data_IF_205816355042
#
_entry.id   IF_205816355042
#
_cell.length_a   1.000
_cell.length_b   1.000
_cell.length_c   1.000
_cell.angle_alpha   90.00
_cell.angle_beta   90.00
_cell.angle_gamma   90.00
#
_symmetry.space_group_name_H-M   'P 1'
#
loop_
_entity.id
_entity.type
_entity.pdbx_description
1 polymer ?
#
# COMPACT_ATOMS: atom_id res chain seq x y z
N UNK A 1 18.57 10.94 -43.38
CA UNK A 1 18.61 9.37 -43.81
C UNK A 1 20.06 8.96 -42.88
N UNK A 2 19.48 8.02 -42.12
CA UNK A 2 19.21 6.85 -41.65
C UNK A 2 19.25 6.90 -40.35
N UNK A 3 18.26 6.23 -39.11
CA UNK A 3 17.46 5.38 -39.17
C UNK A 3 17.90 4.27 -37.90
N UNK A 4 17.35 4.10 -36.75
CA UNK A 4 17.65 3.07 -35.55
C UNK A 4 18.10 3.14 -34.36
N UNK A 5 18.01 2.68 -33.65
CA UNK A 5 17.09 1.88 -32.99
C UNK A 5 16.60 1.90 -31.72
N UNK A 6 15.79 1.70 -31.04
CA UNK A 6 15.33 1.64 -29.88
C UNK A 6 15.80 0.44 -29.05
N UNK A 7 16.27 -0.52 -28.05
CA UNK A 7 15.99 -1.29 -27.51
C UNK A 7 14.98 -2.18 -26.69
N UNK A 8 14.30 -2.67 -27.71
CA UNK A 8 13.02 -3.32 -26.60
C UNK A 8 13.95 -3.95 -25.47
N UNK A 9 12.97 -3.80 -24.57
CA UNK A 9 12.99 -4.69 -23.38
C UNK A 9 12.69 -6.23 -23.58
N UNK A 10 13.15 -6.89 -23.01
CA UNK A 10 13.04 -8.54 -23.40
C UNK A 10 11.78 -8.66 -22.20
N UNK A 11 10.60 -8.94 -22.31
CA UNK A 11 10.32 -9.44 -21.13
C UNK A 11 9.96 -10.99 -21.38
N UNK A 12 10.27 -11.17 -20.18
CA UNK A 12 10.80 -12.66 -19.91
C UNK A 12 9.17 -13.72 -18.80
N UNK A 13 8.33 -13.80 -20.12
CA UNK A 13 7.32 -14.92 -19.72
C UNK A 13 7.58 -15.96 -18.61
N UNK A 14 7.82 -15.77 -17.61
CA UNK A 14 7.77 -17.12 -17.04
C UNK A 14 6.34 -17.16 -16.49
N UNK A 15 5.56 -18.07 -17.41
CA UNK A 15 4.31 -18.78 -16.99
C UNK A 15 3.68 -18.79 -18.12
N UNK A 16 4.28 -19.14 -19.00
CA UNK A 16 3.40 -19.64 -20.17
C UNK A 16 2.72 -21.37 -19.95
N UNK A 17 1.74 -21.61 -19.42
CA UNK A 17 0.58 -22.67 -19.66
C UNK A 17 -0.01 -22.80 -18.91
N UNK A 18 -1.68 -22.55 -18.96
CA UNK A 18 -3.24 -23.25 -19.62
C UNK A 18 -4.43 -22.64 -19.43
N UNK A 19 -4.99 -22.60 -21.01
CA UNK A 19 -5.69 -22.41 -21.27
C UNK A 19 -6.95 -23.16 -20.27
N UNK A 20 -7.57 -23.00 -18.94
CA UNK A 20 -8.51 -23.49 -19.00
C UNK A 20 -9.79 -22.71 -18.60
N UNK A 21 -11.05 -22.89 -18.95
CA UNK A 21 -11.95 -22.22 -19.08
C UNK A 21 -12.90 -22.11 -18.22
N UNK A 22 -13.22 -21.55 -17.18
CA UNK A 22 -14.06 -21.21 -16.16
C UNK A 22 -12.95 -20.98 -14.26
N UNK A 23 -12.88 -19.09 -14.22
CA UNK A 23 -12.72 -18.39 -13.33
C UNK A 23 -11.47 -17.95 -12.81
N UNK A 24 -10.61 -17.56 -13.13
CA UNK A 24 -9.71 -16.76 -12.99
C UNK A 24 -9.32 -15.92 -14.04
N UNK A 25 -10.00 -15.02 -14.15
CA UNK A 25 -9.41 -13.21 -14.66
C UNK A 25 -8.07 -12.99 -14.37
N UNK A 26 -7.08 -12.77 -14.95
CA UNK A 26 -5.94 -12.15 -14.61
C UNK A 26 -6.25 -10.62 -14.64
N UNK A 27 -5.25 -9.84 -13.75
CA UNK A 27 -5.51 -8.35 -13.35
C UNK A 27 -3.64 -7.50 -13.80
N UNK A 28 -4.06 -6.86 -14.08
CA UNK A 28 -2.38 -6.14 -14.28
C UNK A 28 -1.78 -5.53 -12.84
N UNK A 29 -1.02 -5.81 -12.25
CA UNK A 29 -0.55 -5.36 -11.52
C UNK A 29 0.70 -4.59 -11.79
N UNK A 30 1.43 -3.35 -10.68
CA UNK A 30 2.55 -3.41 -10.75
C UNK A 30 2.99 -3.88 -9.63
N UNK A 31 4.60 -4.51 -9.90
CA UNK A 31 5.78 -4.84 -8.36
C UNK A 31 6.37 -3.57 -8.51
N UNK A 32 7.08 -4.09 -7.73
CA UNK A 32 7.92 -2.85 -6.85
C UNK A 32 8.94 -4.09 -5.94
N UNK A 33 9.85 -4.51 -6.29
CA UNK A 33 11.07 -5.38 -5.64
C UNK A 33 11.56 -4.08 -4.62
N UNK A 34 11.94 -4.83 -3.11
CA UNK A 34 12.31 -3.73 -2.08
C UNK A 34 13.91 -4.09 -2.23
N UNK A 35 14.88 -4.61 -3.12
CA UNK A 35 16.18 -4.92 -2.67
C UNK A 35 16.93 -3.67 -3.89
N UNK A 36 16.21 -3.62 -5.08
CA UNK A 36 16.59 -2.85 -6.45
C UNK A 36 15.72 -1.63 -6.53
N UNK A 37 14.45 -1.54 -5.89
CA UNK A 37 13.49 -0.97 -6.39
C UNK A 37 12.77 -0.52 -7.51
N UNK A 38 13.28 -1.80 -8.46
CA UNK A 38 12.94 -1.73 -9.99
C UNK A 38 10.94 -2.03 -9.89
N UNK A 39 10.78 -1.28 -10.75
CA UNK A 39 8.90 -1.55 -11.32
C UNK A 39 8.66 -2.28 -12.37
N UNK A 40 7.91 -3.10 -12.20
CA UNK A 40 7.75 -4.21 -13.41
C UNK A 40 6.10 -4.32 -13.48
N UNK A 41 5.69 -4.27 -14.76
CA UNK A 41 4.32 -4.49 -15.14
C UNK A 41 3.71 -5.82 -15.35
N UNK A 42 2.99 -6.36 -14.67
CA UNK A 42 2.86 -7.96 -14.49
C UNK A 42 1.09 -7.91 -14.86
N UNK A 43 0.59 -9.11 -15.48
CA UNK A 43 -0.35 -9.81 -15.31
C UNK A 43 -0.33 -11.07 -14.52
N UNK A 44 -1.42 -10.68 -13.03
CA UNK A 44 -1.89 -11.74 -12.33
C UNK A 44 -2.99 -12.62 -12.07
N UNK A 45 -3.11 -13.73 -11.72
CA UNK A 45 -4.55 -14.34 -11.33
C UNK A 45 -4.64 -13.93 -9.97
N UNK A 46 -5.83 -14.42 -9.59
CA UNK A 46 -6.28 -14.33 -8.36
C UNK A 46 -5.38 -15.41 -7.42
N UNK A 47 -5.06 -16.49 -8.20
CA UNK A 47 -4.77 -18.15 -7.43
C UNK A 47 -2.99 -17.52 -6.93
N UNK A 48 -2.56 -17.04 -8.68
CA UNK A 48 -0.85 -16.42 -8.25
C UNK A 48 -0.61 -15.60 -7.10
N UNK A 49 -1.15 -13.92 -6.81
CA UNK A 49 -0.81 -13.55 -5.81
C UNK A 49 -1.62 -14.02 -4.74
N UNK A 50 -2.23 -15.08 -4.55
CA UNK A 50 -2.53 -16.23 -3.12
C UNK A 50 -0.87 -16.94 -2.96
N UNK A 51 -0.96 -17.70 -3.80
CA UNK A 51 0.82 -18.28 -4.08
C UNK A 51 1.83 -17.62 -3.53
N UNK A 52 2.22 -16.69 -4.47
CA UNK A 52 2.85 -15.56 -4.42
C UNK A 52 3.35 -14.58 -2.96
N UNK A 53 2.37 -14.12 -2.83
CA UNK A 53 1.94 -13.76 -1.48
C UNK A 53 1.41 -14.20 -0.12
N UNK A 54 1.41 -15.52 0.05
CA UNK A 54 0.71 -16.08 1.18
C UNK A 54 -0.63 -15.45 1.72
N UNK A 55 -1.06 -14.29 1.04
CA UNK A 55 -2.58 -14.37 1.53
C UNK A 55 -3.56 -15.29 0.90
N UNK A 56 -4.58 -15.25 1.93
CA UNK A 56 -5.83 -15.67 1.64
C UNK A 56 -6.57 -15.57 0.84
N UNK A 57 -7.86 -16.25 -0.06
CA UNK A 57 -8.45 -15.97 -0.79
C UNK A 57 -9.62 -15.20 -0.36
N UNK A 58 -10.00 -15.02 0.76
CA UNK A 58 -10.89 -14.11 1.50
C UNK A 58 -10.43 -12.71 1.50
N UNK A 59 -8.68 -12.46 1.85
CA UNK A 59 -8.54 -11.56 2.25
C UNK A 59 -8.11 -10.21 0.94
N UNK A 60 -7.79 -11.35 -0.37
CA UNK A 60 -7.96 -10.66 -1.42
C UNK A 60 -9.52 -10.23 -2.01
N UNK A 61 -10.73 -10.02 -1.81
CA UNK A 61 -11.80 -9.83 -2.29
C UNK A 61 -11.67 -8.20 -1.56
N UNK A 62 -10.83 -7.72 -0.45
CA UNK A 62 -10.74 -6.68 0.01
C UNK A 62 -10.38 -5.52 -1.40
N UNK A 63 -9.79 -6.19 -2.11
CA UNK A 63 -9.21 -5.48 -3.37
C UNK A 63 -10.00 -5.50 -4.42
N UNK A 64 -11.03 -6.22 -4.52
CA UNK A 64 -11.74 -6.72 -5.91
C UNK A 64 -12.77 -4.72 -5.94
N UNK A 65 -12.16 -4.25 -7.32
CA UNK A 65 -12.59 -3.00 -7.61
C UNK A 65 -14.06 -3.12 -7.66
N UNK A 66 -14.39 -4.31 -7.87
CA UNK A 66 -16.60 -4.68 -8.15
C UNK A 66 -17.02 -5.12 -6.44
N UNK A 67 -16.31 -5.36 -5.96
CA UNK A 67 -16.85 -5.48 -4.27
C UNK A 67 -16.10 -4.90 -2.85
N UNK A 68 -14.90 -4.21 -3.01
CA UNK A 68 -14.29 -3.85 -2.20
C UNK A 68 -14.97 -1.67 -2.07
N UNK A 69 -16.09 -1.55 -1.35
CA UNK A 69 -16.15 -0.36 -1.48
C UNK A 69 -15.90 0.38 0.05
N UNK A 70 -15.43 -0.41 0.90
CA UNK A 70 -14.73 -0.26 2.30
C UNK A 70 -13.31 0.10 2.91
N UNK A 71 -12.56 0.81 2.57
CA UNK A 71 -11.06 1.27 3.38
C UNK A 71 -10.80 0.24 4.36
N UNK A 72 -10.02 -0.99 4.00
CA UNK A 72 -9.33 -2.00 5.20
C UNK A 72 -8.28 -1.88 4.73
N UNK A 73 -7.18 -2.09 6.12
CA UNK A 73 -5.83 -1.79 6.46
C UNK A 73 -5.65 -3.92 7.30
N UNK A 74 -5.36 -4.69 6.37
CA UNK A 74 -5.45 -5.95 7.01
C UNK A 74 -3.63 -6.67 6.78
N UNK A 75 -2.89 -6.75 8.47
CA UNK A 75 -1.81 -7.59 8.20
C UNK A 75 -2.51 -9.07 8.66
N UNK A 76 -1.61 -9.65 7.92
CA UNK A 76 -2.11 -11.30 7.75
C UNK A 76 -0.96 -12.20 7.16
N UNK A 77 -0.24 -12.92 8.30
CA UNK A 77 1.00 -13.58 8.36
C UNK A 77 2.30 -12.88 7.61
N UNK A 78 2.68 -12.61 6.36
CA UNK A 78 3.80 -11.97 6.06
C UNK A 78 3.49 -10.98 4.74
N UNK A 79 2.43 -10.25 4.41
CA UNK A 79 1.62 -9.35 3.92
C UNK A 79 0.84 -8.52 4.58
N UNK A 80 0.96 -7.19 4.29
CA UNK A 80 -0.06 -6.12 4.39
C UNK A 80 -0.95 -6.19 3.42
N UNK A 81 -2.31 -6.09 3.71
CA UNK A 81 -3.33 -5.94 2.45
C UNK A 81 -3.82 -4.41 2.77
N UNK A 82 -3.74 -4.27 1.73
CA UNK A 82 -3.98 -2.25 1.59
C UNK A 82 -5.45 -2.22 0.16
N UNK A 83 -6.77 -1.71 0.92
CA UNK A 83 -7.52 -1.07 0.12
C UNK A 83 -7.92 0.24 0.99
N UNK A 84 -7.46 1.22 0.05
CA UNK A 84 -7.15 2.95 0.37
C UNK A 84 -8.13 3.43 -0.94
N UNK A 85 -9.06 3.11 -1.20
CA UNK A 85 -9.72 2.84 -2.56
C UNK A 85 -9.25 3.25 -3.77
N UNK A 86 -8.37 4.37 -3.77
CA UNK A 86 -7.53 4.25 -5.42
C UNK A 86 -6.42 3.58 -5.22
N UNK A 87 -5.98 3.72 -4.31
CA UNK A 87 -4.38 2.89 -4.34
C UNK A 87 -5.17 1.51 -3.22
N UNK A 88 -4.81 0.61 -4.14
CA UNK A 88 -5.32 -1.10 -3.36
C UNK A 88 -3.74 -2.03 -3.80
N UNK A 89 -3.34 -2.51 -2.99
CA UNK A 89 -1.94 -3.21 -2.51
C UNK A 89 -1.93 -4.19 -1.84
N UNK A 90 -0.72 -5.30 -1.92
CA UNK A 90 -0.29 -5.71 -1.37
C UNK A 90 1.62 -5.80 -1.46
N UNK A 91 1.65 -5.66 0.40
CA UNK A 91 2.51 -5.24 0.51
C UNK A 91 3.71 -5.99 1.64
N UNK A 92 4.70 -7.20 0.85
CA UNK A 92 5.55 -8.27 1.67
C UNK A 92 7.06 -7.20 2.27
N UNK A 93 7.55 -8.15 2.81
CA UNK A 93 9.12 -7.69 3.06
C UNK A 93 9.68 -7.47 1.88
N UNK A 94 9.48 -8.31 1.11
CA UNK A 94 10.68 -8.25 -0.51
C UNK A 94 9.92 -7.58 -1.56
N UNK A 95 8.65 -7.35 -1.64
CA UNK A 95 8.02 -6.69 -2.65
C UNK A 95 6.63 -6.14 -2.37
N UNK A 96 6.45 -4.80 -3.20
CA UNK A 96 4.90 -4.21 -3.02
C UNK A 96 4.06 -4.71 -4.54
N UNK A 97 3.06 -5.20 -4.63
CA UNK A 97 2.20 -5.44 -5.43
C UNK A 97 1.15 -4.33 -5.63
N UNK A 98 0.87 -3.25 -6.49
CA UNK A 98 -0.17 -2.66 -6.73
C UNK A 98 -0.84 -2.69 -7.71
N UNK A 99 -2.44 -2.83 -7.76
CA UNK A 99 -3.28 -3.36 -8.41
C UNK A 99 -3.63 -2.22 -9.39
N UNK A 100 -3.56 -2.41 -10.50
CA UNK A 100 -4.25 -1.26 -11.23
C UNK A 100 -5.35 -1.18 -11.81
N UNK A 101 -5.88 -0.15 -11.59
CA UNK A 101 -7.30 -0.74 -11.75
C UNK A 101 -7.26 0.81 -12.79
N UNK A 102 -8.14 0.17 -14.08
CA UNK A 102 -8.50 0.80 -15.07
C UNK A 102 -9.57 1.46 -14.95
N UNK A 103 -9.37 3.23 -14.66
CA UNK A 103 -10.39 3.99 -14.61
C UNK A 103 -10.99 4.18 -15.71
N UNK A 104 -12.31 5.29 -15.59
CA UNK A 104 -13.42 5.02 -16.90
C UNK A 104 -12.64 6.61 -17.54
N UNK A 105 -11.68 7.22 -16.82
CA UNK A 105 -10.98 8.07 -17.23
C UNK A 105 -9.45 7.96 -17.16
N UNK A 106 -8.79 7.72 -18.50
CA UNK A 106 -7.68 7.50 -18.63
C UNK A 106 -6.08 8.29 -18.31
N UNK A 107 -6.52 8.92 -17.02
CA UNK A 107 -5.38 9.30 -16.95
C UNK A 107 -4.89 9.57 -15.38
N UNK A 108 -5.27 9.17 -14.57
CA UNK A 108 -4.75 9.44 -13.45
C UNK A 108 -5.01 7.49 -12.97
N UNK A 109 -3.63 6.65 -13.30
CA UNK A 109 -3.00 5.66 -12.94
C UNK A 109 -2.22 6.09 -11.77
N UNK A 110 -3.46 5.84 -10.42
CA UNK A 110 -2.99 5.68 -9.01
C UNK A 110 -1.61 4.81 -8.80
N UNK A 111 -1.54 3.62 -9.27
CA UNK A 111 -0.88 2.36 -8.97
C UNK A 111 0.15 2.92 -9.59
N UNK A 112 0.42 3.85 -11.30
CA UNK A 112 2.03 4.38 -11.33
C UNK A 112 2.74 4.83 -10.92
N UNK A 113 1.49 5.89 -10.00
CA UNK A 113 2.62 6.84 -9.05
C UNK A 113 2.37 6.71 -8.23
N UNK A 114 1.79 5.31 -7.14
CA UNK A 114 2.47 4.85 -5.98
C UNK A 114 4.10 4.38 -6.55
N UNK A 115 3.99 3.60 -7.86
CA UNK A 115 5.00 2.71 -7.59
C UNK A 115 6.28 3.57 -8.01
N UNK A 116 5.86 5.12 -8.41
CA UNK A 116 6.95 5.74 -8.90
C UNK A 116 7.73 6.59 -7.70
N UNK A 117 6.70 6.78 -6.97
CA UNK A 117 6.85 7.23 -5.67
C UNK A 117 7.86 5.85 -4.60
N UNK A 118 7.20 5.26 -5.03
CA UNK A 118 8.31 4.01 -4.22
C UNK A 118 9.34 3.83 -4.35
N UNK A 119 9.88 3.86 -5.83
CA UNK A 119 10.72 3.52 -6.33
C UNK A 119 11.89 4.96 -6.18
N UNK A 120 11.12 5.72 -6.45
CA UNK A 120 11.97 7.00 -5.86
C UNK A 120 12.39 7.20 -4.61
N UNK A 121 11.86 7.11 -3.52
CA UNK A 121 11.78 6.45 -2.14
C UNK A 121 13.20 5.80 -1.65
N UNK A 122 12.94 5.14 -2.42
CA UNK A 122 14.25 3.55 -2.33
C UNK A 122 15.25 4.03 -2.52
N UNK A 123 15.85 4.21 -3.80
CA UNK A 123 16.29 5.45 -4.63
C UNK A 123 17.47 6.59 -4.03
N UNK A 124 16.57 6.93 -3.10
CA UNK A 124 16.96 8.14 -2.23
C UNK A 124 17.40 7.93 -1.21
N UNK A 125 17.41 6.50 -0.74
CA UNK A 125 18.28 6.26 0.63
C UNK A 125 17.69 6.69 1.72
N UNK A 126 16.83 7.84 1.54
CA UNK A 126 16.29 8.47 2.86
C UNK A 126 15.56 7.70 3.79
N UNK A 127 14.89 6.48 3.56
CA UNK A 127 14.25 5.59 4.79
C UNK A 127 15.45 4.83 4.74
N UNK A 128 16.15 4.29 4.35
CA UNK A 128 17.23 3.24 4.66
C UNK A 128 18.47 3.39 5.48
N UNK A 129 18.72 5.22 5.52
CA UNK A 129 19.43 6.01 6.48
C UNK A 129 18.54 5.77 7.44
N UNK A 130 17.45 6.10 7.83
CA UNK A 130 16.16 6.11 9.01
C UNK A 130 16.32 4.34 9.25
N UNK A 131 16.58 3.21 8.86
CA UNK A 131 16.84 1.77 9.12
C UNK A 131 15.33 1.78 9.79
N UNK A 132 14.40 2.41 8.55
CA UNK A 132 13.15 1.74 8.12
C UNK A 132 12.88 0.97 7.58
N UNK A 133 12.05 -0.48 7.57
CA UNK A 133 12.03 -1.20 7.01
C UNK A 133 11.10 -0.86 5.27
N UNK A 134 11.73 -2.38 4.72
CA UNK A 134 10.54 -1.96 2.97
C UNK A 134 9.00 -1.91 3.33
N UNK A 135 8.26 -2.63 4.22
CA UNK A 135 7.18 -2.63 4.62
C UNK A 135 6.50 -1.04 4.78
N UNK A 136 6.96 -1.07 5.94
CA UNK A 136 6.43 0.37 6.21
C UNK A 136 6.79 2.09 5.05
N UNK A 137 8.23 1.35 4.42
CA UNK A 137 8.22 2.68 3.85
C UNK A 137 7.01 2.26 2.66
N UNK A 138 6.70 1.52 2.31
CA UNK A 138 5.67 1.08 0.86
C UNK A 138 4.26 1.01 1.47
N UNK A 139 4.27 1.13 2.68
CA UNK A 139 2.71 1.74 3.40
C UNK A 139 2.83 2.62 3.92
N UNK A 140 3.33 3.54 3.90
CA UNK A 140 3.89 4.73 4.17
C UNK A 140 3.68 5.53 2.65
N UNK A 141 3.87 4.99 1.46
CA UNK A 141 3.91 5.41 0.33
C UNK A 141 2.31 5.63 0.07
N UNK A 142 1.52 4.19 0.34
CA UNK A 142 0.20 4.26 -0.04
C UNK A 142 -0.87 5.23 0.39
N UNK A 143 -0.09 5.54 1.22
CA UNK A 143 -0.89 7.09 2.85
C UNK A 143 -0.73 8.03 1.87
N UNK A 144 0.49 8.23 1.50
CA UNK A 144 0.95 9.85 1.44
C UNK A 144 0.38 9.73 -0.22
N UNK A 145 0.07 8.43 -1.52
CA UNK A 145 0.07 8.59 -2.55
C UNK A 145 -1.93 8.81 -1.99
N UNK A 146 -2.85 8.36 -1.16
CA UNK A 146 -4.26 8.16 -1.28
C UNK A 146 -4.24 9.94 -0.44
N UNK A 147 -3.64 10.47 0.30
CA UNK A 147 -3.80 11.54 1.10
C UNK A 147 -3.50 12.71 -0.13
N UNK A 148 -2.86 12.75 -1.61
CA UNK A 148 -2.62 13.31 -2.23
C UNK A 148 -3.51 13.64 -3.30
N UNK A 149 -4.81 12.32 -3.17
CA UNK A 149 -5.98 12.37 -4.11
C UNK A 149 -6.96 13.15 -3.19
N UNK A 150 -7.07 13.15 -2.28
CA UNK A 150 -8.04 13.17 -1.30
C UNK A 150 -7.93 15.37 -1.31
N UNK A 151 -6.39 15.39 -1.40
CA UNK A 151 -6.54 16.99 -1.40
C UNK A 151 -6.41 17.59 -2.57
N UNK A 152 -6.35 16.61 -4.25
CA UNK A 152 -6.89 17.20 -5.22
C UNK A 152 -8.25 17.61 -5.23
N UNK A 153 -9.10 16.14 -4.51
CA UNK A 153 -10.77 16.26 -4.76
C UNK A 153 -11.41 17.67 -3.89
N UNK A 154 -10.28 17.71 -2.55
CA UNK A 154 -10.87 18.79 -1.64
C UNK A 154 -10.70 20.18 -2.52
N UNK A 155 -9.34 20.66 -3.64
CA UNK A 155 -9.20 21.76 -3.96
C UNK A 155 -10.11 22.26 -5.57
N UNK A 156 -10.56 20.78 -5.88
CA UNK A 156 -11.21 20.79 -7.24
C UNK A 156 -12.86 21.66 -6.55
N UNK A 157 -13.33 20.62 -5.47
CA UNK A 157 -14.71 21.04 -4.80
C UNK A 157 -14.49 23.16 -4.21
N UNK A 158 -13.37 23.46 -3.75
CA UNK A 158 -12.84 24.75 -3.88
C UNK A 158 -12.88 25.61 -4.59
N UNK A 159 -12.34 24.98 -5.82
CA UNK A 159 -12.89 26.53 -6.86
C UNK A 159 -14.26 26.25 -7.28
N UNK A 160 -15.24 25.64 -7.37
CA UNK A 160 -16.30 25.05 -7.69
C UNK A 160 -17.54 26.05 -6.75
N UNK A 161 -16.83 25.62 -5.28
CA UNK A 161 -17.71 26.33 -4.08
C UNK A 161 -17.45 28.11 -4.35
N UNK A 162 -16.27 28.49 -3.88
CA UNK A 162 -16.45 29.76 -3.67
C UNK A 162 -17.26 30.75 -4.80
N UNK A 163 -16.98 30.58 -6.11
CA UNK A 163 -17.91 31.44 -6.94
C UNK A 163 -19.62 30.57 -6.78
N UNK A 164 -19.96 29.95 -6.58
CA UNK A 164 -21.51 29.56 -6.32
C UNK A 164 -21.41 30.07 -4.88
N UNK A 165 -20.81 30.27 -4.14
CA UNK A 165 -21.63 30.60 -2.65
C UNK A 165 -21.23 32.26 -2.59
N UNK A 166 -20.29 33.26 -3.34
CA UNK A 166 -20.88 34.54 -3.85
C UNK A 166 -21.70 34.56 -4.71
N UNK A 167 -22.58 33.79 -6.04
CA UNK A 167 -23.73 34.23 -6.36
C UNK A 167 -24.95 33.86 -5.76
N UNK A 168 -24.94 32.76 -4.57
CA UNK A 168 -25.48 32.86 -3.45
C UNK A 168 -25.85 33.44 -2.79
N UNK A 169 -24.64 34.23 -2.09
CA UNK A 169 -24.69 35.63 -1.39
C UNK A 169 -25.25 36.72 -2.09
N UNK A 170 -25.60 36.64 -3.57
CA UNK A 170 -26.12 37.98 -4.44
C UNK A 170 -27.30 37.82 -4.92
N UNK A 171 -27.81 36.20 -4.84
CA UNK A 171 -28.83 36.25 -4.89
C UNK A 171 -29.44 34.84 -4.82
N UNK A 172 -30.43 34.77 -3.83
CA UNK A 172 -31.40 33.45 -3.53
C UNK A 172 -32.09 32.88 -4.20
N UNK A 173 -31.90 31.87 -4.60
CA UNK A 173 -32.45 31.14 -5.88
C UNK A 173 -32.87 29.31 -5.61
N UNK A 174 -33.86 28.52 -6.37
CA UNK A 174 -33.68 27.26 -6.71
C UNK A 174 -32.20 26.80 -6.87
N UNK A 175 -31.86 27.46 -8.30
CA UNK A 175 -30.70 26.74 -9.09
C UNK A 175 -29.62 27.46 -7.83
N UNK A 176 -29.36 28.27 -7.42
CA UNK A 176 -27.98 28.46 -6.63
C UNK A 176 -28.40 27.43 -5.38
N UNK A 177 -28.99 27.42 -4.39
CA UNK A 177 -29.49 26.74 -3.56
C UNK A 177 -29.15 25.41 -4.18
N UNK A 178 -29.68 24.66 -5.16
CA UNK A 178 -29.23 23.61 -5.50
C UNK A 178 -27.64 23.36 -6.07
N UNK A 179 -27.01 24.16 -6.50
CA UNK A 179 -25.83 24.04 -6.77
C UNK A 179 -24.97 23.97 -5.68
N UNK A 180 -25.27 24.81 -4.02
CA UNK A 180 -24.76 24.83 -3.03
C UNK A 180 -24.73 23.06 -2.62
N UNK A 181 -26.02 22.44 -3.00
CA UNK A 181 -26.92 21.03 -2.30
C UNK A 181 -26.15 20.63 -2.96
N UNK A 182 -25.63 20.61 -3.99
CA UNK A 182 -24.43 19.18 -4.95
C UNK A 182 -23.35 19.34 -4.20
N UNK A 183 -22.29 20.66 -3.83
CA UNK A 183 -21.16 21.27 -3.27
C UNK A 183 -21.14 20.55 -2.14
N UNK A 184 -22.25 20.73 -1.45
CA UNK A 184 -22.54 20.09 0.09
C UNK A 184 -22.33 18.70 0.21
N UNK A 185 -23.05 18.19 -0.61
CA UNK A 185 -23.38 16.68 -0.89
C UNK A 185 -21.85 16.11 -1.18
N UNK A 186 -21.51 16.65 -2.44
CA UNK A 186 -19.98 15.96 -2.51
C UNK A 186 -18.71 16.40 -1.65
N UNK A 187 -18.52 17.16 -1.11
CA UNK A 187 -17.45 17.53 0.30
C UNK A 187 -18.50 16.71 1.30
N UNK A 188 -19.84 16.11 1.56
CA UNK A 188 -19.79 15.52 2.72
C UNK A 188 -19.31 14.18 2.44
N UNK A 189 -19.35 13.46 1.17
CA UNK A 189 -18.95 12.09 0.68
C UNK A 189 -17.72 12.36 0.54
N UNK A 190 -16.50 13.29 0.33
CA UNK A 190 -15.26 13.28 0.61
C UNK A 190 -15.06 13.13 2.47
N UNK A 191 -15.71 13.97 3.02
CA UNK A 191 -15.19 13.91 4.31
C UNK A 191 -15.32 12.46 5.14
N UNK A 192 -16.48 11.37 4.82
CA UNK A 192 -16.67 10.37 4.61
C UNK A 192 -15.72 9.40 4.42
N UNK A 193 -15.56 9.60 2.94
CA UNK A 193 -14.44 9.06 2.72
C UNK A 193 -12.78 8.92 3.15
N UNK A 194 -12.24 10.42 3.45
CA UNK A 194 -11.49 10.60 4.59
C UNK A 194 -11.58 9.76 5.91
N UNK A 195 -12.25 10.00 6.78
CA UNK A 195 -12.96 9.60 7.91
C UNK A 195 -12.58 8.07 8.03
N UNK A 196 -13.35 7.47 7.05
CA UNK A 196 -13.35 5.73 6.89
C UNK A 196 -11.82 5.30 7.03
N UNK A 197 -10.91 5.96 6.50
CA UNK A 197 -9.15 5.86 6.15
C UNK A 197 -8.93 5.98 7.45
N UNK A 198 -8.93 7.15 8.42
CA UNK A 198 -8.65 7.45 9.46
C UNK A 198 -8.99 6.75 10.07
N UNK A 199 -10.14 5.77 10.70
CA UNK A 199 -10.79 4.92 11.24
C UNK A 199 -10.22 4.01 11.41
N UNK A 200 -10.19 3.33 9.98
CA UNK A 200 -8.81 1.88 9.97
C UNK A 200 -7.67 1.92 10.07
N UNK A 201 -6.96 3.20 10.32
CA UNK A 201 -5.49 3.58 10.73
C UNK A 201 -5.52 3.66 12.23
N UNK A 202 -6.52 4.20 12.75
CA UNK A 202 -6.74 4.30 14.49
C UNK A 202 -7.06 2.88 14.70
N UNK A 203 -7.75 2.36 14.00
CA UNK A 203 -8.16 1.06 14.52
C UNK A 203 -6.70 0.20 14.82
N UNK A 204 -6.09 -0.11 13.65
CA UNK A 204 -4.40 -0.69 13.50
C UNK A 204 -3.96 -0.03 14.79
N UNK A 205 -3.83 0.98 14.87
CA UNK A 205 -2.59 1.66 15.60
C UNK A 205 -2.99 1.59 17.24
N UNK A 206 -4.39 1.42 17.56
CA UNK A 206 -4.53 0.74 18.90
C UNK A 206 -4.78 -0.43 19.49
N UNK A 207 -4.08 -1.50 18.39
CA UNK A 207 -4.09 -2.66 18.79
C UNK A 207 -3.01 -2.88 18.62
N UNK A 208 -1.68 -3.58 19.46
CA UNK A 208 -0.53 -3.44 19.67
C UNK A 208 -0.18 -4.94 18.85
N UNK A 209 -0.99 -5.81 18.81
CA UNK A 209 -0.78 -7.35 18.29
C UNK A 209 -0.71 -7.02 16.09
N UNK A 210 -1.85 -6.39 16.33
CA UNK A 210 -2.21 -6.06 14.93
C UNK A 210 -1.33 -4.92 14.16
N UNK A 211 -0.62 -4.23 15.19
CA UNK A 211 0.61 -3.73 14.89
C UNK A 211 2.07 -4.10 14.86
N UNK A 212 2.02 -5.55 15.29
CA UNK A 212 3.12 -5.95 15.88
C UNK A 212 3.58 -6.94 14.18
N UNK A 213 1.88 -7.44 14.03
CA UNK A 213 1.96 -8.15 12.88
C UNK A 213 2.26 -7.52 11.24
N UNK A 214 2.61 -5.76 11.62
CA UNK A 214 2.80 -4.97 10.49
C UNK A 214 4.36 -5.14 10.31
N UNK A 215 5.24 -6.22 11.00
CA UNK A 215 7.00 -6.05 11.26
C UNK A 215 7.48 -7.62 10.45
N UNK A 216 7.09 -7.08 8.78
CA UNK A 216 7.31 -8.55 7.88
C UNK A 216 8.59 -8.64 7.78
N UNK A 217 9.35 -8.05 7.63
CA UNK A 217 10.98 -7.93 7.77
C UNK A 217 11.28 -8.63 8.94
N UNK A 218 11.05 -8.47 10.31
CA UNK A 218 11.10 -9.42 11.27
C UNK A 218 10.57 -10.65 11.41
N UNK A 219 9.23 -11.07 11.32
CA UNK A 219 8.67 -12.48 11.08
C UNK A 219 9.74 -13.14 9.98
N UNK A 220 9.89 -12.28 8.67
CA UNK A 220 10.36 -13.19 8.19
C UNK A 220 12.00 -14.03 8.55
N UNK A 221 12.93 -12.93 9.39
CA UNK A 221 13.88 -13.35 9.81
C UNK A 221 14.31 -14.31 11.14
N UNK A 222 12.77 -14.19 11.91
CA UNK A 222 12.61 -15.09 13.18
C UNK A 222 12.46 -16.59 12.89
N UNK A 223 11.46 -16.25 11.84
CA UNK A 223 10.82 -18.14 11.03
C UNK A 223 12.08 -18.61 10.39
N UNK A 224 13.12 -17.88 9.50
CA UNK A 224 13.94 -18.41 8.97
C UNK A 224 15.35 -18.57 10.50
N UNK A 225 14.90 -17.80 11.01
CA UNK A 225 16.02 -18.70 12.21
C UNK A 225 15.59 -19.64 13.13
N UNK A 226 14.26 -19.78 13.49
CA UNK A 226 13.82 -21.18 14.10
C UNK A 226 13.85 -22.49 13.37
N UNK A 227 13.89 -22.12 11.48
CA UNK A 227 13.94 -23.66 10.63
C UNK A 227 15.64 -23.93 10.81
N UNK A 228 16.53 -22.70 10.79
CA UNK A 228 17.63 -23.01 11.16
C UNK A 228 18.19 -23.68 12.79
N UNK A 229 17.20 -23.78 13.74
CA UNK A 229 17.53 -24.16 14.54
C UNK A 229 17.00 -25.78 14.43
N UNK A 230 16.23 -25.85 14.15
CA UNK A 230 15.32 -27.41 13.43
C UNK A 230 16.46 -28.36 13.06
N UNK A 231 17.65 -27.62 12.14
CA UNK A 231 18.36 -28.79 11.30
C UNK A 231 19.38 -29.11 12.20
N UNK A 232 19.65 -28.52 13.67
CA UNK A 232 20.84 -28.26 14.40
C UNK A 232 20.44 -29.66 15.18
N UNK A 233 19.26 -30.49 15.75
CA UNK A 233 19.10 -31.29 16.69
C UNK A 233 18.97 -32.77 15.60
N UNK A 234 19.30 -33.18 14.57
CA UNK A 234 19.40 -34.42 14.42
C UNK A 234 20.72 -35.08 13.90
N UNK A 235 22.07 -34.84 14.70
CA UNK A 235 23.12 -35.11 14.67
C UNK A 235 24.12 -34.99 15.23
N UNK A 236 24.73 -36.38 16.13
CA UNK A 236 25.49 -36.73 16.93
C UNK A 236 25.63 -36.41 18.69
N UNK A 237 24.84 -36.89 19.32
CA UNK A 237 25.53 -37.10 20.75
C UNK A 237 27.33 -37.47 20.87
N UNK A 238 27.47 -36.44 21.50
CA UNK A 238 28.73 -36.80 22.59
C UNK A 238 28.84 -35.51 23.47
N UNK A 239 29.16 -36.00 24.65
CA UNK A 239 29.85 -34.97 25.58
C UNK A 239 31.22 -34.10 25.11
N UNK A 240 31.39 -32.90 25.51
CA UNK A 240 32.08 -32.31 25.98
C UNK A 240 32.15 -30.80 26.14
N UNK A 241 32.53 -30.29 27.67
CA UNK A 241 31.66 -29.21 27.46
C UNK A 241 32.56 -27.71 26.67
N UNK A 242 32.02 -26.85 26.42
CA UNK A 242 32.30 -25.34 26.36
C UNK A 242 31.21 -24.27 26.32
N UNK A 243 30.64 -23.54 27.58
CA UNK A 243 30.29 -22.68 27.78
C UNK A 243 30.88 -21.25 26.94
N UNK A 244 30.30 -21.30 25.44
CA UNK A 244 30.22 -20.07 24.57
C UNK A 244 28.99 -19.05 25.11
N UNK A 245 29.56 -17.57 25.83
CA UNK A 245 28.28 -17.10 25.83
C UNK A 245 27.50 -16.71 25.03
N UNK A 246 26.31 -16.87 25.34
CA UNK A 246 25.05 -16.32 24.37
C UNK A 246 25.61 -14.71 24.21
N UNK A 247 25.12 -13.80 23.22
CA UNK A 247 25.24 -12.75 23.30
C UNK A 247 23.99 -12.42 23.09
N UNK A 248 23.00 -12.17 23.43
CA UNK A 248 21.41 -12.10 23.61
C UNK A 248 21.65 -10.67 23.44
N UNK A 249 21.89 -9.95 22.11
CA UNK A 249 21.67 -8.12 22.01
C UNK A 249 19.64 -7.79 22.23
N UNK A 250 19.75 -6.88 22.77
CA UNK A 250 18.30 -6.83 23.21
C UNK A 250 17.73 -6.09 22.45
N UNK A 251 16.33 -6.62 22.17
CA UNK A 251 15.32 -6.70 21.23
C UNK A 251 15.23 -4.67 20.91
N UNK A 252 15.55 -4.46 20.46
CA UNK A 252 15.18 -3.23 19.88
C UNK A 252 14.12 -3.28 19.16
N UNK A 253 12.96 -3.40 19.76
CA UNK A 253 11.73 -2.94 19.11
C UNK A 253 11.81 -1.53 18.48
N UNK A 254 11.45 -1.66 16.74
CA UNK A 254 11.50 -0.44 16.50
C UNK A 254 10.11 0.32 16.26
N UNK A 255 10.23 0.41 17.61
CA UNK A 255 8.82 1.17 17.94
C UNK A 255 8.31 2.34 16.55
N UNK A 256 6.94 1.62 16.30
CA UNK A 256 6.47 2.00 15.02
C UNK A 256 5.90 3.84 15.71
N UNK A 257 6.52 4.94 14.70
CA UNK A 257 6.53 5.58 15.27
C UNK A 257 5.31 6.29 14.93
N UNK A 258 4.73 6.18 16.00
CA UNK A 258 3.28 6.10 16.19
C UNK A 258 3.03 7.72 16.06
N UNK A 259 3.97 8.55 16.61
CA UNK A 259 4.43 10.04 16.33
C UNK A 259 4.91 10.75 14.93
N UNK A 260 5.45 9.38 14.46
CA UNK A 260 5.16 9.95 13.00
C UNK A 260 5.00 10.18 12.06
N UNK A 261 4.12 8.56 12.10
CA UNK A 261 3.02 8.50 10.94
C UNK A 261 1.80 9.19 11.51
N UNK A 262 1.68 9.88 12.60
CA UNK A 262 0.88 10.66 13.36
C UNK A 262 0.86 12.07 12.86
N UNK A 263 2.26 11.95 12.82
CA UNK A 263 2.58 13.77 12.67
C UNK A 263 2.64 13.83 11.15
N UNK A 264 2.98 12.88 9.96
CA UNK A 264 3.02 13.18 9.04
C UNK A 264 1.24 13.30 8.15
N UNK A 265 0.05 12.61 9.41
CA UNK A 265 -0.88 12.51 8.81
C UNK A 265 -1.35 14.09 9.18
N UNK A 266 -1.34 14.16 10.34
CA UNK A 266 -1.58 15.43 10.83
C UNK A 266 -1.04 16.29 10.08
N UNK A 267 0.63 16.48 9.55
CA UNK A 267 0.41 17.56 8.61
C UNK A 267 0.33 17.08 7.33
N UNK A 268 -0.16 16.02 6.67
CA UNK A 268 -0.85 15.39 5.30
C UNK A 268 -2.46 16.50 5.88
N UNK A 269 -3.03 16.38 6.70
CA UNK A 269 -4.35 16.81 6.77
C UNK A 269 -4.72 18.19 7.91
N UNK A 270 -3.52 18.89 7.98
CA UNK A 270 -3.27 20.33 7.97
C UNK A 270 -3.65 20.97 6.60
N UNK A 271 -4.75 21.28 6.11
CA UNK A 271 -5.75 22.47 5.97
C UNK A 271 -4.93 23.61 7.03
N UNK A 272 -3.40 24.51 6.18
CA UNK A 272 -3.41 25.51 6.61
C UNK A 272 -4.34 26.32 6.94
N UNK A 273 -4.75 26.47 8.12
CA UNK A 273 -5.41 27.72 8.63
C UNK A 273 -4.47 28.85 8.52
#
# INVERSE_FOLDING_TARGET
>A
MEGGGGRSGVVVDIDAAVDDDGGSRTRPWVRVDAETGESEEMELSKQAVMRRMGVPARDLRALDPLLGYTASILARGYAIVCNLEQIRCIISSEEALVMRVQGDQGDDDAAARYADELKRRLAAGRHAAAGMPFELIAFGVALECISSVFKSETADIEIEAYPALDELAKKVSTLNLERARRLKSRLAALTKRVQRIRDEIEQLMDDDDDMADCYLTNKMRMDGSILGLNEGLERTGNNNGLFGRSSSAPLTTTVFPKKKVQQRFLHALHLEA
#
